data_IF_418590794190
#
_entry.id   IF_418590794190
#
_cell.length_a   1.000
_cell.length_b   1.000
_cell.length_c   1.000
_cell.angle_alpha   90.00
_cell.angle_beta   90.00
_cell.angle_gamma   90.00
#
_symmetry.space_group_name_H-M   'P 1'
#
loop_
_entity.id
_entity.type
_entity.pdbx_description
1 polymer ?
#
# COMPACT_ATOMS: atom_id res chain seq x y z
N UNK A 1 -44.76 -25.57 -55.93
CA UNK A 1 -45.79 -24.48 -55.82
C UNK A 1 -44.82 -22.65 -56.31
N UNK A 2 -44.23 -22.15 -57.07
CA UNK A 2 -45.24 -21.39 -57.87
C UNK A 2 -44.99 -19.93 -57.43
N UNK A 3 -44.33 -18.97 -57.40
CA UNK A 3 -43.72 -18.29 -58.90
C UNK A 3 -42.69 -16.62 -58.82
N UNK A 4 -42.11 -16.48 -59.44
CA UNK A 4 -41.10 -16.81 -60.71
C UNK A 4 -39.37 -16.60 -60.19
N UNK A 5 -38.36 -16.05 -61.04
CA UNK A 5 -38.21 -15.64 -62.33
C UNK A 5 -39.07 -14.31 -62.56
N UNK A 6 -38.33 -12.78 -63.58
CA UNK A 6 -36.84 -13.35 -64.32
C UNK A 6 -36.47 -12.12 -64.28
N UNK A 7 -34.92 -12.06 -65.17
CA UNK A 7 -34.13 -10.93 -65.93
C UNK A 7 -34.22 -9.74 -64.73
N UNK A 8 -32.95 -8.84 -65.42
CA UNK A 8 -31.84 -9.29 -65.92
C UNK A 8 -31.13 -7.54 -66.65
N UNK A 9 -30.03 -7.83 -67.13
CA UNK A 9 -29.22 -6.49 -67.75
C UNK A 9 -28.77 -5.12 -67.65
N UNK A 10 -27.70 -5.18 -68.23
CA UNK A 10 -26.43 -4.00 -67.78
C UNK A 10 -26.94 -2.50 -68.31
N UNK A 11 -26.33 -1.16 -68.28
CA UNK A 11 -24.91 -1.02 -68.80
C UNK A 11 -24.10 -0.22 -67.56
N UNK A 12 -22.73 -0.20 -67.70
CA UNK A 12 -21.51 0.33 -68.67
C UNK A 12 -21.44 1.76 -67.92
N UNK A 13 -20.52 1.76 -67.89
CA UNK A 13 -19.07 2.71 -67.39
C UNK A 13 -19.29 3.88 -67.47
N UNK A 14 -17.73 5.08 -67.28
CA UNK A 14 -17.50 6.21 -67.34
C UNK A 14 -17.47 7.63 -66.85
N UNK A 15 -17.21 7.68 -65.61
CA UNK A 15 -16.03 9.25 -66.00
C UNK A 15 -15.36 9.34 -64.77
N UNK A 16 -14.26 10.26 -64.95
CA UNK A 16 -12.74 10.64 -64.64
C UNK A 16 -13.94 11.61 -63.12
N UNK A 17 -12.79 12.06 -62.11
CA UNK A 17 -11.43 12.76 -62.08
C UNK A 17 -11.62 12.81 -60.86
N UNK A 18 -9.72 13.19 -60.53
CA UNK A 18 -9.47 13.14 -59.08
C UNK A 18 -10.00 13.95 -58.06
N UNK A 19 -9.95 14.13 -56.96
CA UNK A 19 -9.03 14.84 -55.80
C UNK A 19 -8.73 14.35 -54.27
N UNK A 20 -7.31 14.13 -54.40
CA UNK A 20 -6.62 14.57 -52.82
C UNK A 20 -7.41 13.83 -51.83
N UNK A 21 -6.29 13.30 -50.83
CA UNK A 21 -6.16 12.70 -49.35
C UNK A 21 -6.19 14.17 -48.44
N UNK A 22 -6.86 14.25 -47.30
CA UNK A 22 -6.19 14.79 -45.96
C UNK A 22 -7.13 14.05 -44.95
N UNK A 23 -5.85 13.14 -44.36
CA UNK A 23 -6.00 12.94 -43.12
C UNK A 23 -4.94 13.28 -41.81
N UNK A 24 -5.56 14.04 -41.42
CA UNK A 24 -4.89 14.99 -40.20
C UNK A 24 -4.35 14.02 -39.29
N UNK A 25 -3.42 13.79 -38.63
CA UNK A 25 -2.38 12.98 -37.51
C UNK A 25 -2.08 14.19 -37.03
N UNK A 26 -2.65 14.18 -35.58
CA UNK A 26 -2.13 15.16 -34.37
C UNK A 26 -0.87 14.56 -33.91
N UNK A 27 0.42 15.01 -34.16
CA UNK A 27 1.76 14.83 -33.26
C UNK A 27 1.74 16.02 -32.85
N UNK A 28 2.07 15.94 -31.44
CA UNK A 28 2.62 17.23 -30.52
C UNK A 28 3.73 16.26 -29.92
N UNK A 29 4.90 17.52 -29.57
CA UNK A 29 6.01 17.15 -28.67
C UNK A 29 7.28 17.60 -29.33
N UNK A 30 7.83 16.95 -30.08
CA UNK A 30 9.21 17.16 -30.74
C UNK A 30 9.58 17.69 -32.01
N UNK A 31 8.68 18.39 -32.81
CA UNK A 31 8.62 18.87 -34.22
C UNK A 31 9.27 20.14 -34.19
N UNK A 32 9.13 21.21 -33.01
CA UNK A 32 9.55 22.10 -33.09
C UNK A 32 11.17 22.04 -32.82
N UNK A 33 12.12 21.49 -32.34
CA UNK A 33 13.81 21.62 -32.36
C UNK A 33 14.12 20.82 -33.39
N UNK A 34 13.25 20.03 -34.19
CA UNK A 34 13.80 19.80 -35.23
C UNK A 34 13.63 20.54 -36.83
N UNK A 35 12.91 21.12 -36.42
CA UNK A 35 12.08 22.00 -37.72
C UNK A 35 13.01 23.03 -37.35
N UNK A 36 13.60 23.91 -36.20
CA UNK A 36 14.12 24.57 -35.56
C UNK A 36 15.61 24.31 -36.49
N UNK A 37 16.07 23.09 -36.34
CA UNK A 37 17.74 22.82 -36.77
C UNK A 37 17.44 22.36 -38.10
N UNK A 38 16.51 21.70 -38.52
CA UNK A 38 16.60 21.76 -40.11
C UNK A 38 16.89 23.32 -40.94
N UNK A 39 16.03 24.42 -40.39
CA UNK A 39 15.96 25.89 -41.08
C UNK A 39 16.84 26.26 -40.80
N UNK A 40 17.79 26.23 -39.75
CA UNK A 40 19.84 26.55 -40.01
C UNK A 40 20.24 25.93 -40.11
N UNK A 41 20.27 24.62 -40.63
CA UNK A 41 21.03 23.67 -41.22
C UNK A 41 20.58 24.27 -43.03
N UNK A 42 19.32 24.65 -43.39
CA UNK A 42 19.15 25.35 -44.92
C UNK A 42 19.54 26.62 -45.06
N UNK A 43 19.61 27.44 -43.96
CA UNK A 43 19.95 28.87 -44.02
C UNK A 43 21.34 29.26 -44.13
N UNK A 44 22.45 28.37 -43.53
CA UNK A 44 23.82 27.73 -43.46
C UNK A 44 23.89 27.33 -45.30
N UNK A 45 23.19 26.08 -45.91
CA UNK A 45 23.71 26.03 -47.31
C UNK A 45 22.87 27.08 -48.11
N UNK A 46 21.98 27.53 -47.99
CA UNK A 46 21.67 28.87 -48.83
C UNK A 46 22.59 29.79 -49.04
N UNK A 47 23.19 30.31 -47.92
CA UNK A 47 24.11 31.01 -48.09
C UNK A 47 25.19 30.68 -48.64
N UNK A 48 26.05 29.52 -48.47
CA UNK A 48 26.90 28.45 -49.55
C UNK A 48 26.43 28.48 -50.85
N UNK A 49 25.64 28.32 -51.09
CA UNK A 49 25.22 28.57 -52.30
C UNK A 49 25.01 29.97 -53.14
N UNK A 50 24.50 30.53 -52.64
CA UNK A 50 24.50 32.43 -52.77
C UNK A 50 25.82 32.73 -52.75
N UNK A 51 26.60 32.05 -53.28
CA UNK A 51 28.68 32.23 -53.77
C UNK A 51 29.36 32.86 -52.26
N UNK A 52 28.82 32.66 -50.80
CA UNK A 52 28.95 32.80 -49.70
C UNK A 52 30.65 31.95 -49.17
N UNK A 53 31.70 32.26 -49.28
CA UNK A 53 33.01 31.14 -48.90
C UNK A 53 32.32 30.26 -47.36
N UNK A 54 32.34 28.99 -47.38
CA UNK A 54 32.11 28.41 -46.17
C UNK A 54 32.55 28.35 -44.87
N UNK A 55 33.68 29.46 -44.72
CA UNK A 55 34.25 29.96 -43.59
C UNK A 55 33.39 30.90 -42.98
N UNK A 56 32.62 32.05 -43.78
CA UNK A 56 32.11 33.20 -43.31
C UNK A 56 30.77 32.93 -43.14
N UNK A 57 30.05 31.78 -44.24
CA UNK A 57 28.88 31.25 -43.49
C UNK A 57 28.50 30.59 -42.21
N UNK A 58 29.55 30.11 -42.07
CA UNK A 58 30.21 29.40 -40.69
C UNK A 58 30.10 30.26 -39.51
N UNK A 59 31.30 31.29 -39.59
CA UNK A 59 30.75 32.23 -38.77
C UNK A 59 29.48 33.20 -38.49
N UNK A 60 28.42 33.30 -39.59
CA UNK A 60 27.71 33.94 -39.90
C UNK A 60 26.20 33.54 -38.91
N UNK A 61 26.64 31.85 -39.18
CA UNK A 61 25.69 31.43 -38.74
C UNK A 61 26.05 30.50 -36.95
N UNK A 62 27.04 30.77 -36.61
CA UNK A 62 27.74 30.31 -34.82
C UNK A 62 28.39 29.20 -34.92
N UNK A 63 28.25 28.39 -36.18
CA UNK A 63 28.66 26.85 -36.17
C UNK A 63 30.34 26.81 -36.99
N UNK A 64 30.55 25.46 -36.28
CA UNK A 64 32.59 25.27 -36.97
C UNK A 64 32.11 24.93 -38.13
N UNK A 65 33.24 25.47 -39.33
CA UNK A 65 34.05 25.28 -40.51
C UNK A 65 33.98 23.57 -41.19
N UNK A 66 33.40 22.85 -39.91
CA UNK A 66 33.71 21.33 -40.41
C UNK A 66 32.16 20.49 -40.77
N UNK A 67 31.02 21.47 -39.71
CA UNK A 67 30.22 22.00 -39.69
C UNK A 67 29.19 21.91 -41.14
N UNK A 68 29.38 23.33 -41.45
CA UNK A 68 28.87 23.95 -42.74
C UNK A 68 28.98 23.08 -43.87
N UNK A 69 30.79 22.60 -43.92
CA UNK A 69 31.44 21.84 -45.05
C UNK A 69 30.39 20.50 -44.88
N UNK A 70 30.24 19.87 -43.87
CA UNK A 70 28.98 18.39 -43.64
C UNK A 70 28.07 18.83 -43.94
N UNK A 71 27.17 20.11 -43.78
CA UNK A 71 25.84 20.28 -44.48
C UNK A 71 26.25 20.62 -45.99
N UNK A 72 26.92 20.88 -46.42
CA UNK A 72 27.50 21.25 -47.76
C UNK A 72 26.85 20.23 -48.23
N UNK A 73 27.88 18.82 -48.19
CA UNK A 73 28.21 17.39 -48.74
C UNK A 73 27.00 16.85 -48.71
N UNK A 74 26.28 16.88 -47.21
CA UNK A 74 24.79 16.05 -47.45
C UNK A 74 23.81 16.83 -48.21
N UNK A 75 23.97 18.33 -48.25
CA UNK A 75 23.09 18.75 -49.60
C UNK A 75 23.15 18.42 -50.91
N UNK A 76 24.60 18.64 -51.14
CA UNK A 76 24.90 17.71 -52.53
C UNK A 76 24.80 16.56 -52.78
N UNK A 77 24.49 15.65 -51.45
CA UNK A 77 24.01 13.88 -51.58
C UNK A 77 22.83 14.12 -52.01
N UNK A 78 22.01 14.35 -50.76
CA UNK A 78 20.88 13.82 -50.35
C UNK A 78 19.66 15.12 -50.66
N UNK A 79 20.08 16.48 -51.03
CA UNK A 79 19.01 17.42 -51.63
C UNK A 79 18.80 17.84 -49.78
N UNK A 80 17.84 18.69 -49.54
CA UNK A 80 16.79 19.42 -48.79
C UNK A 80 16.65 18.08 -47.46
N UNK A 81 16.33 16.80 -47.95
CA UNK A 81 16.30 15.98 -47.34
C UNK A 81 17.95 15.32 -46.21
N UNK A 82 18.95 15.58 -46.76
CA UNK A 82 20.19 15.84 -46.34
C UNK A 82 20.45 16.84 -44.79
N UNK A 83 19.08 17.89 -44.84
CA UNK A 83 20.00 18.55 -44.36
C UNK A 83 18.44 18.49 -42.38
N UNK A 84 18.17 17.50 -42.91
CA UNK A 84 17.16 16.79 -41.33
C UNK A 84 18.03 16.38 -40.91
N UNK A 85 17.87 16.69 -39.09
CA UNK A 85 18.55 16.04 -38.45
C UNK A 85 18.76 15.15 -38.14
N UNK A 86 20.17 14.53 -38.14
CA UNK A 86 20.40 13.10 -37.95
C UNK A 86 20.37 12.63 -36.69
N UNK A 87 19.82 11.63 -36.43
CA UNK A 87 20.04 10.65 -34.92
C UNK A 87 21.31 10.45 -34.62
N UNK A 88 21.38 11.17 -33.23
CA UNK A 88 22.86 11.03 -32.28
C UNK A 88 23.03 10.29 -31.64
N UNK A 89 21.92 8.95 -31.90
CA UNK A 89 21.99 8.26 -31.02
C UNK A 89 23.53 6.74 -31.61
N UNK A 90 24.16 6.84 -30.25
CA UNK A 90 25.53 5.63 -30.95
C UNK A 90 25.03 4.67 -31.23
N UNK A 91 25.38 4.66 -32.54
CA UNK A 91 25.29 3.03 -33.65
C UNK A 91 25.24 1.20 -32.81
N UNK A 92 26.27 1.69 -31.74
CA UNK A 92 26.59 0.05 -31.07
C UNK A 92 26.31 1.08 -29.48
N UNK A 93 25.56 0.29 -28.51
CA UNK A 93 25.66 0.30 -27.12
C UNK A 93 26.08 -0.80 -26.65
N UNK A 94 27.44 -0.58 -25.83
CA UNK A 94 28.60 -1.54 -25.47
C UNK A 94 27.53 -2.36 -24.23
N UNK A 95 26.95 -1.67 -23.38
CA UNK A 95 26.54 -2.11 -22.20
C UNK A 95 25.21 -2.41 -22.75
N UNK A 96 24.49 -2.81 -23.39
CA UNK A 96 23.19 -3.72 -23.64
C UNK A 96 22.82 -4.80 -22.43
N UNK A 97 21.97 -4.79 -21.67
CA UNK A 97 21.40 -6.05 -20.73
C UNK A 97 21.12 -7.42 -21.80
N UNK A 98 21.36 -8.45 -21.42
CA UNK A 98 20.95 -9.43 -22.17
C UNK A 98 19.83 -9.58 -22.45
N UNK A 99 19.20 -10.00 -23.65
CA UNK A 99 17.94 -10.41 -23.97
C UNK A 99 16.93 -11.20 -22.86
N UNK A 100 17.78 -12.27 -22.41
CA UNK A 100 17.69 -13.32 -21.28
C UNK A 100 16.98 -12.42 -20.22
N UNK A 101 17.70 -11.84 -19.48
CA UNK A 101 17.59 -10.75 -18.38
C UNK A 101 16.26 -9.87 -18.65
N UNK A 102 16.16 -8.88 -19.86
CA UNK A 102 14.95 -8.03 -20.31
C UNK A 102 14.15 -8.92 -19.94
N UNK A 103 13.61 -10.06 -20.72
CA UNK A 103 12.74 -11.58 -20.67
C UNK A 103 11.93 -11.33 -19.61
N UNK A 104 12.82 -11.85 -18.90
CA UNK A 104 12.98 -12.20 -17.17
C UNK A 104 12.53 -10.86 -16.49
N UNK A 105 12.63 -9.99 -16.61
CA UNK A 105 12.50 -8.29 -16.08
C UNK A 105 10.91 -8.25 -16.22
N UNK A 106 10.49 -8.76 -17.97
CA UNK A 106 9.18 -8.42 -18.18
C UNK A 106 8.32 -9.53 -17.66
N UNK A 107 8.88 -10.95 -17.36
CA UNK A 107 8.09 -11.96 -16.49
C UNK A 107 7.53 -11.32 -15.39
N UNK A 108 8.54 -11.20 -14.36
CA UNK A 108 8.39 -11.30 -13.49
C UNK A 108 8.09 -9.91 -12.99
N UNK A 109 7.29 -8.72 -14.01
CA UNK A 109 6.66 -7.39 -13.71
C UNK A 109 5.18 -8.56 -14.19
N UNK A 110 4.87 -8.87 -14.92
CA UNK A 110 3.93 -9.80 -14.96
C UNK A 110 3.40 -10.59 -13.93
N UNK A 111 3.85 -11.40 -13.67
CA UNK A 111 3.86 -11.94 -12.37
C UNK A 111 3.47 -11.00 -11.13
N UNK A 112 4.31 -10.43 -10.52
CA UNK A 112 3.89 -9.34 -9.53
C UNK A 112 2.79 -8.80 -9.58
N UNK A 113 2.62 -7.71 -11.09
CA UNK A 113 0.97 -7.42 -11.32
C UNK A 113 0.10 -7.93 -11.30
N UNK A 114 0.22 -9.54 -11.50
CA UNK A 114 -0.83 -10.08 -11.87
C UNK A 114 -1.28 -10.94 -10.32
N UNK A 115 -0.43 -10.90 -9.26
CA UNK A 115 -0.19 -11.58 -8.14
C UNK A 115 -0.60 -10.23 -7.15
N UNK A 116 -0.94 -9.14 -7.26
CA UNK A 116 -1.36 -7.64 -6.88
C UNK A 116 -0.71 -7.57 -6.30
N UNK A 117 0.50 -7.54 -6.43
CA UNK A 117 2.55 -7.36 -5.42
C UNK A 117 2.82 -6.38 -6.41
N UNK A 118 3.46 -5.36 -5.14
CA UNK A 118 4.53 -4.40 -6.01
C UNK A 118 5.87 -4.80 -7.11
N UNK A 119 4.83 -4.42 -8.17
CA UNK A 119 5.72 -4.93 -9.46
C UNK A 119 6.89 -4.13 -10.00
N UNK A 120 7.19 -2.93 -8.97
CA UNK A 120 8.55 -1.84 -9.49
C UNK A 120 9.55 -2.59 -9.63
N UNK A 121 10.65 -1.34 -10.18
CA UNK A 121 11.82 -1.82 -10.68
C UNK A 121 13.01 -2.68 -9.95
N UNK A 122 12.44 -2.12 -8.33
CA UNK A 122 13.32 -2.42 -7.09
C UNK A 122 12.70 -4.08 -6.82
N UNK A 123 11.32 -4.07 -6.56
CA UNK A 123 10.76 -5.57 -6.48
C UNK A 123 11.33 -6.49 -7.33
N UNK A 124 11.32 -5.58 -8.79
CA UNK A 124 11.97 -6.62 -9.75
C UNK A 124 13.73 -7.28 -9.60
N UNK A 125 14.55 -6.25 -9.11
CA UNK A 125 15.49 -6.51 -8.60
C UNK A 125 15.85 -7.35 -7.86
N UNK A 126 14.74 -6.93 -6.63
CA UNK A 126 15.53 -8.13 -5.59
C UNK A 126 15.00 -9.68 -6.01
N UNK A 127 14.00 -9.64 -6.81
CA UNK A 127 13.18 -11.43 -7.14
C UNK A 127 14.39 -11.74 -8.33
N UNK A 128 15.01 -11.14 -8.89
CA UNK A 128 16.23 -11.34 -9.48
C UNK A 128 17.43 -11.86 -8.77
N UNK A 129 17.73 -11.17 -7.69
CA UNK A 129 18.59 -11.47 -6.45
C UNK A 129 18.95 -12.87 -5.76
N UNK A 130 17.55 -12.61 -5.50
CA UNK A 130 16.47 -14.26 -5.10
C UNK A 130 17.00 -15.39 -5.70
N UNK A 131 16.57 -15.47 -7.36
CA UNK A 131 16.80 -16.26 -8.79
C UNK A 131 18.42 -16.01 -8.97
N UNK A 132 19.23 -15.79 -8.06
CA UNK A 132 20.83 -15.62 -8.68
C UNK A 132 21.43 -15.11 -9.26
N UNK A 133 20.48 -14.30 -9.77
CA UNK A 133 20.91 -13.07 -11.10
C UNK A 133 21.12 -11.59 -10.44
N UNK A 134 22.25 -11.00 -10.80
CA UNK A 134 22.69 -9.96 -10.64
C UNK A 134 21.47 -9.03 -11.59
N UNK A 135 20.94 -8.02 -10.79
CA UNK A 135 19.74 -7.09 -11.93
C UNK A 135 20.77 -5.79 -12.01
N UNK A 136 20.28 -5.21 -13.57
CA UNK A 136 20.65 -4.03 -13.86
C UNK A 136 20.23 -3.20 -13.02
N UNK A 137 20.65 -2.00 -13.28
CA UNK A 137 20.31 -0.65 -12.31
C UNK A 137 18.51 -0.40 -12.62
N UNK A 138 18.36 -0.30 -11.53
CA UNK A 138 16.60 0.67 -11.42
C UNK A 138 16.22 1.31 -12.15
N UNK A 139 16.64 1.99 -12.91
CA UNK A 139 16.46 2.73 -14.14
C UNK A 139 16.79 2.00 -15.64
N UNK A 140 17.50 1.16 -15.82
CA UNK A 140 17.54 0.01 -16.53
C UNK A 140 16.56 -0.50 -16.89
N UNK A 141 15.77 -1.04 -15.89
CA UNK A 141 15.11 -1.93 -15.20
C UNK A 141 13.61 -1.38 -15.96
N UNK A 142 13.30 0.22 -15.88
CA UNK A 142 12.15 0.95 -15.74
C UNK A 142 12.67 1.13 -17.11
N UNK A 143 13.25 1.18 -17.76
CA UNK A 143 13.24 1.85 -19.45
C UNK A 143 12.79 0.04 -19.87
N UNK A 144 13.00 -0.86 -19.46
CA UNK A 144 12.89 -2.35 -20.16
C UNK A 144 11.30 -2.63 -20.11
N UNK A 145 11.00 -2.05 -18.58
CA UNK A 145 9.72 -1.81 -18.94
C UNK A 145 8.61 -0.60 -19.29
N UNK A 146 9.28 0.03 -19.74
CA UNK A 146 8.97 1.29 -20.55
C UNK A 146 8.64 0.79 -21.93
N UNK A 147 9.66 0.17 -22.35
CA UNK A 147 9.90 -0.17 -24.25
C UNK A 147 8.94 -1.46 -24.57
N UNK A 148 9.02 -1.74 -23.21
CA UNK A 148 7.88 -3.12 -23.27
C UNK A 148 6.58 -2.60 -23.02
N UNK A 149 6.36 -1.61 -22.92
CA UNK A 149 4.30 -0.78 -22.75
C UNK A 149 4.11 -1.09 -21.16
N UNK A 150 4.51 -1.75 -20.48
CA UNK A 150 4.11 -2.14 -19.08
C UNK A 150 3.93 -0.83 -17.96
N UNK A 151 4.66 0.31 -18.87
CA UNK A 151 4.79 1.66 -17.46
C UNK A 151 3.92 2.10 -17.91
N UNK A 152 2.74 2.49 -17.20
CA UNK A 152 1.66 3.40 -17.54
C UNK A 152 1.71 4.91 -17.07
N UNK A 153 1.71 6.29 -17.78
CA UNK A 153 2.61 7.17 -17.45
C UNK A 153 1.32 7.99 -16.28
N UNK A 154 1.94 8.40 -15.08
CA UNK A 154 1.21 9.26 -14.00
C UNK A 154 1.52 11.03 -14.18
N UNK A 155 0.99 11.57 -15.13
CA UNK A 155 1.77 12.95 -15.46
C UNK A 155 0.46 13.83 -14.94
N UNK A 156 0.12 13.43 -13.90
CA UNK A 156 -0.61 14.43 -12.89
C UNK A 156 -0.05 14.21 -11.50
N UNK A 157 1.10 13.61 -10.99
CA UNK A 157 1.61 13.48 -9.95
C UNK A 157 2.13 15.17 -9.27
N UNK A 158 1.57 15.75 -8.45
CA UNK A 158 1.90 16.71 -7.98
C UNK A 158 3.34 16.79 -7.50
N UNK A 159 4.50 17.64 -6.95
CA UNK A 159 5.43 17.70 -6.24
C UNK A 159 4.80 17.42 -5.29
N UNK A 160 6.09 16.13 -4.31
CA UNK A 160 5.59 16.45 -3.01
C UNK A 160 5.99 17.80 -2.24
N UNK A 161 5.23 18.47 -1.54
CA UNK A 161 5.55 19.23 -0.22
C UNK A 161 6.26 18.40 0.69
N UNK A 162 6.82 19.53 1.53
CA UNK A 162 7.70 19.24 2.57
C UNK A 162 7.28 18.41 3.43
N UNK A 163 6.88 17.40 3.58
CA UNK A 163 6.26 16.28 4.99
C UNK A 163 7.17 15.79 5.72
N UNK A 164 7.13 16.52 6.97
CA UNK A 164 8.08 15.96 8.16
C UNK A 164 7.65 14.33 8.01
N UNK A 165 8.64 12.98 8.06
CA UNK A 165 8.18 12.11 8.15
C UNK A 165 8.23 11.76 9.68
N UNK A 166 7.36 10.93 10.28
CA UNK A 166 7.30 10.77 12.11
C UNK A 166 7.63 9.21 11.72
N UNK A 167 8.47 8.74 12.16
CA UNK A 167 9.03 7.13 12.79
C UNK A 167 9.69 6.90 13.68
N UNK A 168 9.03 6.06 14.39
CA UNK A 168 9.45 5.54 15.82
C UNK A 168 11.33 5.22 15.41
N UNK A 169 12.16 5.23 16.33
CA UNK A 169 13.62 4.96 16.51
C UNK A 169 13.55 3.36 16.45
N UNK A 170 13.25 2.66 16.99
CA UNK A 170 12.91 1.14 17.73
C UNK A 170 11.51 0.43 17.13
N UNK A 171 11.61 -1.05 17.12
CA UNK A 171 10.55 -1.91 16.97
C UNK A 171 9.54 -2.05 18.17
N UNK A 172 8.99 -2.27 18.11
CA UNK A 172 7.69 -2.00 19.51
C UNK A 172 7.75 -0.57 19.90
N UNK A 173 8.50 -0.01 20.04
CA UNK A 173 8.39 1.61 19.94
C UNK A 173 6.61 2.15 19.76
N UNK A 174 6.15 2.00 19.09
CA UNK A 174 4.88 2.06 18.26
C UNK A 174 4.27 1.41 17.76
N UNK A 175 3.33 0.33 18.27
CA UNK A 175 2.19 -0.45 17.53
C UNK A 175 1.13 0.57 16.75
N UNK A 176 0.71 0.65 15.25
CA UNK A 176 -0.55 1.06 14.82
C UNK A 176 -1.41 0.29 14.36
N UNK A 177 -2.98 0.61 14.76
CA UNK A 177 -3.95 0.05 14.65
C UNK A 177 -5.02 1.05 14.03
N UNK A 178 -5.68 -0.16 12.84
CA UNK A 178 -6.82 0.26 12.04
C UNK A 178 -7.41 -0.66 11.46
N UNK A 179 -8.58 -0.91 10.88
CA UNK A 179 -9.42 -1.71 10.17
C UNK A 179 -10.11 -1.26 8.96
N UNK A 180 -10.63 -2.09 7.97
CA UNK A 180 -10.61 -1.81 6.85
C UNK A 180 -11.91 -2.93 6.34
N UNK A 181 -12.97 -2.49 5.60
CA UNK A 181 -13.73 -3.16 4.94
C UNK A 181 -13.31 -3.82 3.14
N UNK A 182 -13.39 -5.46 3.71
CA UNK A 182 -13.45 -6.07 2.04
C UNK A 182 -14.40 -7.17 1.94
N UNK A 183 -15.26 -7.11 0.97
CA UNK A 183 -16.77 -7.96 0.63
C UNK A 183 -15.79 -9.22 0.44
N UNK A 184 -16.76 -9.96 1.03
CA UNK A 184 -16.86 -11.51 0.64
C UNK A 184 -18.22 -11.99 -0.75
N UNK A 185 -17.39 -13.43 -1.10
CA UNK A 185 -18.69 -13.60 -2.37
C UNK A 185 -19.97 -13.57 -1.76
N UNK A 186 -20.33 -14.18 -0.86
CA UNK A 186 -21.30 -14.04 -0.34
C UNK A 186 -22.48 -12.71 -0.30
N UNK A 187 -21.80 -11.65 -0.59
CA UNK A 187 -22.44 -9.83 -0.65
C UNK A 187 -22.51 -9.54 0.84
N UNK A 188 -21.52 -9.99 1.96
CA UNK A 188 -21.85 -9.42 2.95
C UNK A 188 -20.11 -9.05 3.50
N UNK A 189 -19.79 -7.79 3.93
CA UNK A 189 -18.44 -7.57 4.18
C UNK A 189 -18.00 -8.66 5.60
N UNK A 190 -16.67 -8.49 5.18
CA UNK A 190 -15.55 -8.37 6.65
C UNK A 190 -15.01 -7.46 6.87
N UNK A 191 -14.47 -7.33 8.54
CA UNK A 191 -13.97 -6.09 8.53
C UNK A 191 -12.62 -6.99 9.08
N UNK A 192 -11.42 -5.86 7.98
CA UNK A 192 -9.86 -6.61 8.24
C UNK A 192 -9.62 -6.21 9.46
N UNK A 193 -8.98 -6.24 10.77
CA UNK A 193 -8.24 -5.67 11.94
C UNK A 193 -6.66 -6.03 12.01
N UNK A 194 -6.10 -5.03 11.74
CA UNK A 194 -4.70 -5.46 12.04
C UNK A 194 -3.53 -4.50 12.99
N UNK A 195 -2.37 -5.09 13.23
CA UNK A 195 -1.62 -4.46 14.14
C UNK A 195 -0.17 -4.12 13.10
N UNK A 196 0.24 -3.13 12.82
CA UNK A 196 1.77 -2.63 12.19
C UNK A 196 2.72 -1.94 13.39
N UNK A 197 3.76 -2.65 13.33
CA UNK A 197 5.14 -1.76 13.55
C UNK A 197 5.71 -0.54 13.23
N UNK A 198 5.29 0.38 13.89
CA UNK A 198 5.19 1.58 13.12
C UNK A 198 6.80 2.01 12.81
N UNK A 199 8.12 1.11 12.76
CA UNK A 199 9.37 1.58 12.89
C UNK A 199 9.49 0.72 11.84
N UNK A 200 9.76 -0.73 11.50
CA UNK A 200 9.78 -1.81 10.89
C UNK A 200 9.07 -2.16 9.85
N UNK A 201 7.53 -1.62 9.58
CA UNK A 201 6.65 -1.92 8.80
C UNK A 201 6.02 -3.24 9.16
N UNK A 202 6.86 -3.90 10.18
CA UNK A 202 6.20 -5.39 9.97
C UNK A 202 4.92 -5.84 10.35
N UNK A 203 3.79 -6.46 9.62
CA UNK A 203 2.66 -7.12 10.04
C UNK A 203 2.36 -7.91 11.17
N UNK A 204 2.26 -7.46 12.61
CA UNK A 204 1.91 -8.30 13.55
C UNK A 204 1.01 -9.16 13.62
N UNK A 205 0.03 -8.14 13.22
CA UNK A 205 -1.52 -9.38 13.17
C UNK A 205 -2.26 -8.32 12.02
N UNK A 206 -3.02 -9.25 11.15
CA UNK A 206 -4.09 -9.04 10.42
C UNK A 206 -5.44 -10.16 10.52
N UNK A 207 -5.91 -10.28 11.03
CA UNK A 207 -7.22 -10.88 10.91
C UNK A 207 -8.90 -10.28 10.63
N UNK A 208 -9.76 -11.41 9.49
CA UNK A 208 -11.05 -10.67 8.89
C UNK A 208 -12.23 -10.96 10.54
N UNK A 209 -13.31 -9.99 10.62
CA UNK A 209 -14.23 -10.53 11.23
C UNK A 209 -15.56 -10.05 10.61
N UNK A 210 -16.80 -10.37 11.50
CA UNK A 210 -17.99 -9.85 10.57
C UNK A 210 -17.86 -8.20 11.20
N UNK A 211 -17.93 -8.54 12.86
CA UNK A 211 -17.99 -6.81 13.37
C UNK A 211 -16.93 -7.21 14.24
N UNK A 212 -16.45 -5.79 14.76
CA UNK A 212 -15.47 -4.84 15.00
C UNK A 212 -15.70 -4.30 16.19
N UNK A 213 -15.53 -4.91 17.38
CA UNK A 213 -15.51 -4.39 18.86
C UNK A 213 -14.38 -4.24 19.67
N UNK A 214 -14.43 -3.42 21.21
CA UNK A 214 -13.34 -3.40 21.90
C UNK A 214 -13.15 -4.38 22.37
N UNK A 215 -13.73 -5.58 22.50
CA UNK A 215 -13.06 -7.08 23.24
C UNK A 215 -12.71 -7.16 21.89
N UNK A 216 -13.08 -7.57 20.43
CA UNK A 216 -12.13 -7.57 18.89
C UNK A 216 -10.58 -7.24 19.09
N UNK A 217 -10.94 -5.69 19.59
CA UNK A 217 -9.42 -4.92 19.44
C UNK A 217 -8.34 -5.82 20.68
N UNK A 218 -8.87 -5.77 22.29
CA UNK A 218 -8.28 -6.29 23.17
C UNK A 218 -7.75 -8.08 23.02
N UNK A 219 -8.59 -8.44 22.10
CA UNK A 219 -8.38 -9.99 22.02
C UNK A 219 -7.42 -9.97 20.84
N UNK A 220 -7.13 -8.93 19.75
CA UNK A 220 -5.94 -9.12 18.72
C UNK A 220 -4.91 -8.88 19.60
N UNK A 221 -5.04 -7.65 20.19
CA UNK A 221 -3.81 -6.95 20.81
C UNK A 221 -3.10 -7.85 21.45
N UNK A 222 -4.03 -8.37 22.32
CA UNK A 222 -3.11 -9.95 23.33
C UNK A 222 -2.46 -10.45 22.22
N UNK A 223 -3.14 -10.91 21.01
CA UNK A 223 -2.41 -12.20 20.30
C UNK A 223 -1.25 -11.56 19.61
N UNK A 224 -1.32 -10.24 18.95
CA UNK A 224 -0.21 -9.87 19.01
C UNK A 224 1.02 -9.50 20.06
N UNK A 225 0.72 -9.33 21.37
CA UNK A 225 1.60 -8.96 22.75
C UNK A 225 2.26 -10.86 22.26
N UNK A 226 1.41 -11.50 22.85
CA UNK A 226 2.34 -13.13 23.04
C UNK A 226 2.72 -13.65 22.19
N UNK A 227 2.68 -12.73 21.08
CA UNK A 227 3.92 -13.12 19.93
C UNK A 227 5.01 -12.16 19.53
N UNK A 228 5.13 -11.03 19.99
CA UNK A 228 6.15 -10.13 19.82
C UNK A 228 6.67 -9.29 21.44
N UNK A 229 5.91 -9.41 22.06
CA UNK A 229 6.02 -8.71 23.45
C UNK A 229 5.04 -7.52 23.45
N UNK A 230 5.06 -6.95 24.50
CA UNK A 230 4.30 -5.71 24.54
C UNK A 230 5.12 -4.73 24.18
N UNK A 231 4.51 -3.34 23.59
CA UNK A 231 4.83 -2.79 23.16
C UNK A 231 5.06 -1.50 23.47
N UNK A 232 5.81 -0.95 24.00
CA UNK A 232 6.53 0.76 24.61
C UNK A 232 4.98 1.63 24.34
N UNK A 233 4.02 1.94 23.33
CA UNK A 233 2.76 2.48 22.83
C UNK A 233 2.18 1.95 21.67
N UNK A 234 0.94 2.61 21.53
CA UNK A 234 -0.04 2.36 20.38
C UNK A 234 -0.27 3.59 19.84
N UNK A 235 -0.72 3.82 18.51
CA UNK A 235 -0.84 5.00 17.62
C UNK A 235 -2.36 3.90 16.88
N UNK A 236 -3.92 4.60 17.69
CA UNK A 236 -4.98 4.35 17.33
C UNK A 236 -5.73 5.71 16.59
N UNK A 237 -6.83 5.30 16.06
CA UNK A 237 -7.92 6.64 15.95
C UNK A 237 -8.38 7.47 17.15
N UNK A 238 -9.47 8.02 17.03
CA UNK A 238 -10.88 7.94 17.68
C UNK A 238 -11.96 7.22 17.63
N UNK A 239 -11.76 5.87 17.00
CA UNK A 239 -13.05 5.08 16.93
C UNK A 239 -13.55 4.52 18.45
N UNK A 240 -14.50 4.33 18.59
CA UNK A 240 -14.71 4.09 19.60
C UNK A 240 -14.79 2.67 20.15
N UNK A 241 -13.92 1.65 18.92
CA UNK A 241 -13.42 0.82 19.79
C UNK A 241 -12.15 0.56 20.32
N UNK A 242 -11.12 1.81 19.95
CA UNK A 242 -10.45 1.88 20.52
C UNK A 242 -9.99 3.29 22.02
N UNK A 243 -11.13 4.15 21.78
CA UNK A 243 -11.10 5.15 22.69
C UNK A 243 -12.60 5.07 22.95
N UNK A 244 -12.77 5.73 24.01
CA UNK A 244 -13.95 6.57 24.90
C UNK A 244 -13.83 8.08 25.15
N UNK A 245 -12.94 8.27 25.07
CA UNK A 245 -12.74 9.94 25.38
C UNK A 245 -13.77 10.82 24.81
N UNK A 246 -14.19 10.85 24.25
CA UNK A 246 -14.78 11.92 23.31
C UNK A 246 -16.28 11.60 23.23
N UNK A 247 -16.38 10.27 24.35
CA UNK A 247 -18.18 10.04 24.45
C UNK A 247 -18.37 9.63 25.91
N UNK A 248 -16.95 9.56 26.99
CA UNK A 248 -16.78 9.22 27.98
C UNK A 248 -15.74 9.66 28.77
N UNK A 249 -16.30 10.11 30.45
CA UNK A 249 -14.94 10.54 31.30
C UNK A 249 -14.12 9.49 31.59
N UNK A 250 -15.11 8.24 32.01
CA UNK A 250 -13.98 6.81 31.90
C UNK A 250 -13.71 6.31 30.84
N UNK A 251 -12.90 5.74 31.02
CA UNK A 251 -11.85 5.43 30.01
C UNK A 251 -12.86 3.45 29.40
N UNK A 252 -12.59 3.31 28.01
CA UNK A 252 -12.89 2.16 27.39
C UNK A 252 -11.96 0.79 27.95
N UNK A 253 -12.55 -0.32 28.11
CA UNK A 253 -11.61 -1.53 28.60
C UNK A 253 -10.31 -1.83 27.37
N UNK A 254 -10.30 -1.71 26.21
CA UNK A 254 -9.69 -1.34 25.54
C UNK A 254 -8.15 -0.04 26.32
N UNK A 255 -8.67 1.05 26.84
CA UNK A 255 -7.65 1.86 27.44
C UNK A 255 -6.94 1.73 28.84
N UNK A 256 -8.19 0.96 29.21
CA UNK A 256 -7.28 0.08 30.62
C UNK A 256 -6.79 -0.63 30.47
N UNK A 257 -6.57 -1.81 29.49
CA UNK A 257 -5.95 -2.83 29.23
C UNK A 257 -4.19 -2.30 29.47
N UNK A 258 -4.13 -1.47 27.79
CA UNK A 258 -3.44 -0.64 27.72
C UNK A 258 -2.55 -0.21 28.58
N UNK A 259 -3.20 0.96 29.73
CA UNK A 259 -2.51 1.19 31.00
C UNK A 259 -2.13 0.26 31.84
N UNK A 260 -2.71 -0.91 32.06
CA UNK A 260 -2.46 -1.81 32.95
C UNK A 260 -1.34 -2.84 32.38
N UNK A 261 -0.63 -2.95 31.09
CA UNK A 261 0.18 -3.33 30.20
C UNK A 261 1.30 -2.73 30.07
N UNK A 262 0.99 -1.33 30.86
CA UNK A 262 2.41 -0.08 30.81
C UNK A 262 2.41 0.02 29.40
N UNK A 263 1.49 0.42 28.37
CA UNK A 263 1.85 0.66 27.15
C UNK A 263 0.73 2.21 27.17
N UNK A 264 1.25 3.23 26.74
CA UNK A 264 1.08 4.42 26.28
C UNK A 264 0.25 4.38 24.97
N UNK A 265 -1.21 4.84 25.41
CA UNK A 265 -1.84 4.98 24.00
C UNK A 265 -1.69 6.29 23.60
N UNK A 266 -1.44 6.36 22.28
CA UNK A 266 -1.79 7.39 21.24
C UNK A 266 -2.69 7.71 20.49
N UNK A 267 -3.25 8.89 20.41
CA UNK A 267 -4.23 8.45 19.23
C UNK A 267 -4.08 9.86 18.03
N UNK A 268 -4.40 9.67 17.15
CA UNK A 268 -4.63 10.73 15.93
C UNK A 268 -5.49 11.98 16.63
N UNK A 269 -4.32 13.17 16.31
CA UNK A 269 -5.18 14.46 16.79
C UNK A 269 -6.05 14.58 15.41
N UNK A 270 -7.30 15.29 15.75
CA UNK A 270 -8.45 15.79 14.69
C UNK A 270 -7.64 16.42 13.83
N UNK A 271 -7.96 16.51 12.32
CA UNK A 271 -7.30 17.38 11.39
C UNK A 271 -5.88 17.26 11.23
N UNK A 272 -5.00 15.90 11.73
CA UNK A 272 -3.57 15.73 12.04
C UNK A 272 -3.59 14.28 10.89
N UNK A 273 -4.18 13.97 9.63
CA UNK A 273 -4.03 13.05 9.12
C UNK A 273 -2.92 12.21 8.68
N UNK A 274 -1.73 12.70 9.02
CA UNK A 274 -0.47 12.66 8.87
C UNK A 274 0.32 11.54 9.51
N UNK A 275 -0.67 11.18 10.97
CA UNK A 275 0.21 9.84 11.64
C UNK A 275 -0.30 8.87 11.50
N UNK A 276 -1.01 8.38 10.66
CA UNK A 276 -1.93 7.03 10.38
C UNK A 276 -1.84 6.66 9.19
N UNK A 277 -0.96 7.55 7.94
CA UNK A 277 -0.80 7.47 6.73
C UNK A 277 0.33 5.98 6.55
N UNK A 278 0.99 5.35 7.33
CA UNK A 278 1.17 3.96 7.87
C UNK A 278 0.62 3.11 7.04
N UNK A 279 -0.35 2.66 8.27
CA UNK A 279 -1.53 2.02 8.31
C UNK A 279 -2.06 2.15 7.04
N UNK A 280 -2.68 3.31 6.58
CA UNK A 280 -4.00 3.29 5.13
C UNK A 280 -3.31 3.34 3.98
N UNK A 281 -1.96 3.31 4.06
CA UNK A 281 -1.00 2.62 2.77
C UNK A 281 -1.00 0.98 2.54
N UNK A 282 -0.62 0.93 3.93
CA UNK A 282 -0.29 -0.24 4.05
C UNK A 282 -2.22 -1.17 4.06
N UNK A 283 -2.82 -0.86 4.15
CA UNK A 283 -4.15 -1.46 3.72
C UNK A 283 -4.94 -0.84 2.11
N UNK A 284 -4.16 -0.08 1.50
CA UNK A 284 -4.12 -0.02 0.31
C UNK A 284 -3.15 -0.96 -0.77
N UNK A 285 -2.47 -1.58 -0.08
CA UNK A 285 -1.56 -2.74 -0.28
C UNK A 285 -1.91 -3.81 -0.54
N UNK A 286 -3.09 -4.46 0.98
CA UNK A 286 -3.55 -5.42 1.36
C UNK A 286 -4.71 -5.88 0.20
N UNK A 287 -5.39 -4.48 -0.12
CA UNK A 287 -6.40 -4.59 -0.97
C UNK A 287 -6.31 -4.63 -2.35
N UNK A 288 -4.96 -4.41 -2.51
CA UNK A 288 -4.09 -5.01 -4.26
C UNK A 288 -4.08 -6.36 -4.32
N UNK A 289 -3.68 -6.93 -3.12
CA UNK A 289 -3.09 -8.18 -3.32
C UNK A 289 -4.28 -9.26 -2.90
N UNK A 290 -5.23 -8.86 -2.53
CA UNK A 290 -6.86 -8.99 -2.23
C UNK A 290 -7.65 -9.46 -3.36
N UNK A 291 -7.58 -8.24 -4.11
CA UNK A 291 -7.89 -7.93 -5.49
C UNK A 291 -7.93 -8.87 -6.56
N UNK A 292 -6.22 -9.20 -6.47
CA UNK A 292 -5.99 -10.30 -7.14
C UNK A 292 -5.93 -11.41 -6.99
N UNK A 293 -7.24 -12.06 -5.98
CA UNK A 293 -7.56 -13.20 -5.78
C UNK A 293 -9.32 -13.68 -5.31
N UNK A 294 -9.52 -14.85 -5.97
CA UNK A 294 -11.06 -14.87 -5.83
C UNK A 294 -11.23 -14.52 -4.50
N UNK A 295 -12.71 -13.89 -4.52
CA UNK A 295 -13.47 -13.03 -2.85
C UNK A 295 -13.28 -14.65 -2.25
N UNK A 296 -12.95 -14.41 -0.77
CA UNK A 296 -13.21 -15.50 -0.01
C UNK A 296 -14.69 -15.71 0.16
N UNK A 297 -14.70 -16.71 0.41
CA UNK A 297 -16.62 -17.14 0.47
C UNK A 297 -17.34 -16.93 2.09
N UNK A 298 -15.96 -16.81 2.63
CA UNK A 298 -16.26 -17.05 4.40
C UNK A 298 -14.83 -16.42 5.08
N UNK A 299 -15.19 -16.04 6.43
CA UNK A 299 -13.98 -15.51 6.95
C UNK A 299 -12.94 -16.65 7.19
N UNK A 300 -12.69 -17.66 7.41
CA UNK A 300 -11.85 -18.65 7.35
C UNK A 300 -10.90 -18.77 5.99
N UNK A 301 -11.90 -18.62 4.85
CA UNK A 301 -10.99 -18.65 3.64
C UNK A 301 -10.34 -17.13 3.60
N UNK A 302 -10.82 -16.15 4.08
CA UNK A 302 -10.45 -14.89 3.97
C UNK A 302 -8.79 -14.38 5.08
N UNK A 303 -9.24 -15.37 6.12
CA UNK A 303 -7.95 -15.58 7.11
C UNK A 303 -6.95 -16.27 6.40
N UNK A 304 -7.41 -17.32 5.43
CA UNK A 304 -6.09 -17.96 5.20
C UNK A 304 -5.67 -17.10 4.17
N UNK A 305 -6.13 -16.29 3.30
CA UNK A 305 -5.65 -15.26 2.85
C UNK A 305 -4.89 -14.21 3.10
N UNK A 306 -5.20 -14.07 4.15
CA UNK A 306 -4.51 -12.61 5.32
C UNK A 306 -2.98 -13.51 5.65
N UNK A 307 -2.97 -14.70 5.91
CA UNK A 307 -1.98 -15.46 6.63
C UNK A 307 -0.71 -15.66 5.25
N UNK A 308 -1.19 -15.85 3.75
CA UNK A 308 -0.83 -16.35 2.95
C UNK A 308 0.02 -14.43 2.60
N UNK A 309 -1.22 -13.36 2.80
CA UNK A 309 -0.55 -11.92 1.92
C UNK A 309 0.58 -11.76 3.50
N UNK A 310 0.39 -12.07 4.93
CA UNK A 310 1.62 -11.80 5.83
C UNK A 310 2.88 -12.03 5.72
N UNK A 311 2.58 -13.44 4.94
CA UNK A 311 4.57 -14.05 5.07
C UNK A 311 4.90 -13.13 3.50
N UNK A 312 4.01 -13.22 2.47
CA UNK A 312 4.58 -12.20 1.57
C UNK A 312 5.43 -11.11 1.77
N UNK A 313 4.25 -10.13 2.31
CA UNK A 313 4.63 -8.67 2.62
C UNK A 313 5.48 -8.91 4.00
N UNK A 314 5.76 -9.59 5.01
CA UNK A 314 6.94 -9.21 5.93
C UNK A 314 8.34 -10.19 5.67
N UNK A 315 8.41 -11.09 4.65
CA UNK A 315 9.28 -11.68 4.44
C UNK A 315 10.05 -11.79 2.86
N UNK A 316 8.71 -11.46 1.84
CA UNK A 316 9.30 -11.17 0.54
C UNK A 316 9.72 -9.92 0.17
N UNK A 317 8.57 -9.62 0.74
CA UNK A 317 8.19 -7.81 -0.09
C UNK A 317 9.47 -7.17 0.23
N UNK A 318 10.85 -6.19 -0.74
CA UNK A 318 11.50 -5.22 -0.19
C UNK A 318 10.70 -4.06 0.33
N UNK A 319 11.11 -3.01 1.08
CA UNK A 319 10.11 -1.84 1.43
C UNK A 319 11.06 -0.78 0.95
N UNK A 320 10.69 0.23 0.62
CA UNK A 320 11.29 2.08 -0.15
C UNK A 320 11.05 2.47 0.75
N UNK A 321 10.78 2.09 2.28
CA UNK A 321 11.05 2.56 3.72
C UNK A 321 12.52 2.58 4.63
N UNK A 322 12.37 1.34 4.55
CA UNK A 322 13.48 0.69 4.56
C UNK A 322 14.45 0.12 4.36
N UNK A 323 15.41 1.59 3.03
CA UNK A 323 15.92 1.15 2.60
C UNK A 323 16.44 -0.47 1.66
N UNK A 324 15.02 -1.00 1.36
CA UNK A 324 14.89 -2.13 0.93
C UNK A 324 14.96 -3.48 1.86
N UNK A 325 15.47 -3.60 2.65
CA UNK A 325 15.11 -4.56 3.93
C UNK A 325 13.53 -4.96 4.26
N UNK A 326 13.19 -5.86 4.07
CA UNK A 326 12.19 -6.82 4.52
C UNK A 326 11.63 -6.15 5.75
N UNK A 327 10.68 -6.20 6.32
CA UNK A 327 9.81 -5.62 7.35
C UNK A 327 10.00 -6.64 8.17
N UNK A 328 10.51 -7.78 7.93
CA UNK A 328 10.96 -8.81 8.70
C UNK A 328 12.32 -8.29 9.62
N UNK A 329 13.41 -8.41 8.21
CA UNK A 329 15.09 -8.20 8.57
C UNK A 329 14.68 -6.47 8.82
N UNK A 330 13.75 -5.56 9.14
CA UNK A 330 13.89 -4.12 9.36
C UNK A 330 13.35 -4.79 11.22
N UNK A 331 12.68 -5.32 11.37
CA UNK A 331 11.84 -5.78 13.02
C UNK A 331 12.85 -5.83 13.60
N UNK A 332 14.18 -7.44 12.98
CA UNK A 332 15.04 -8.05 13.46
C UNK A 332 16.05 -7.35 13.33
N UNK A 333 16.77 -6.97 12.66
CA UNK A 333 17.85 -5.77 13.21
C UNK A 333 18.54 -4.83 14.48
N UNK A 334 17.01 -4.81 15.42
CA UNK A 334 16.87 -3.68 16.22
C UNK A 334 16.90 -4.60 17.84
N UNK A 335 17.07 -4.02 18.53
CA UNK A 335 16.70 -4.02 20.14
C UNK A 335 15.25 -3.58 20.28
N UNK A 336 14.32 -3.81 21.09
CA UNK A 336 13.05 -4.06 20.59
C UNK A 336 12.92 -2.84 21.82
N UNK A 337 11.68 -1.85 22.14
CA UNK A 337 11.42 -1.12 23.07
C UNK A 337 10.28 -2.17 23.63
N UNK A 338 9.83 -1.85 24.82
CA UNK A 338 9.08 -2.36 25.76
C UNK A 338 8.23 -1.63 26.68
N UNK A 339 7.12 -2.21 27.11
CA UNK A 339 5.81 -1.54 28.18
C UNK A 339 6.78 -0.22 29.54
N UNK A 340 6.25 0.67 29.71
CA UNK A 340 6.76 1.66 30.67
C UNK A 340 6.05 0.72 31.93
N UNK A 341 6.72 0.61 33.08
CA UNK A 341 6.37 -0.31 34.33
C UNK A 341 5.36 0.76 35.28
N UNK A 342 5.85 2.21 35.36
CA UNK A 342 5.50 3.40 36.29
C UNK A 342 4.15 3.85 35.44
N UNK A 343 3.21 3.45 34.12
CA UNK A 343 1.95 3.40 33.58
C UNK A 343 1.51 2.17 34.35
N UNK A 344 1.88 1.21 34.26
CA UNK A 344 1.23 0.01 34.69
C UNK A 344 1.31 -0.22 36.72
N UNK A 345 2.04 0.40 37.06
CA UNK A 345 1.70 0.32 38.76
C UNK A 345 0.80 1.50 38.47
N UNK A 346 0.64 2.90 38.54
CA UNK A 346 -0.47 3.51 38.71
C UNK A 346 -1.62 3.19 38.49
N UNK A 347 -1.79 2.41 37.29
CA UNK A 347 -3.10 2.30 36.72
C UNK A 347 -3.35 0.60 37.75
N UNK A 348 -2.70 0.13 38.24
CA UNK A 348 -3.12 -1.08 39.10
C UNK A 348 -3.13 -0.63 40.73
N UNK A 349 -2.73 0.57 41.02
CA UNK A 349 -3.06 1.62 42.56
C UNK A 349 -4.65 1.95 42.23
N UNK A 350 -4.97 2.45 41.33
CA UNK A 350 -5.94 2.74 40.79
C UNK A 350 -6.94 2.01 41.04
N UNK A 351 -7.18 1.14 40.24
CA UNK A 351 -8.04 -0.28 40.24
C UNK A 351 -8.00 -0.53 41.65
N UNK A 352 -7.19 -0.99 42.56
CA UNK A 352 -6.74 -1.56 43.85
C UNK A 352 -7.78 -0.80 44.57
N UNK A 353 -8.04 0.78 44.69
CA UNK A 353 -8.38 1.87 45.07
C UNK A 353 -9.98 1.51 44.60
N UNK A 354 -10.47 1.49 43.57
CA UNK A 354 -11.42 1.28 43.07
C UNK A 354 -12.23 -0.05 43.84
N UNK A 355 -12.01 -0.77 43.84
CA UNK A 355 -12.33 -1.89 44.49
C UNK A 355 -12.54 -2.31 46.12
N UNK A 356 -11.72 -1.37 46.42
CA UNK A 356 -11.66 -1.32 48.26
C UNK A 356 -13.10 -0.18 48.14
N UNK A 357 -13.19 0.66 47.46
CA UNK A 357 -14.11 1.45 47.66
C UNK A 357 -15.68 1.13 47.37
N UNK A 358 -15.56 -0.17 46.32
CA UNK A 358 -16.89 -1.31 45.72
C UNK A 358 -17.19 -2.05 47.01
N UNK A 359 -16.01 -2.35 47.75
CA UNK A 359 -16.24 -3.56 48.77
C UNK A 359 -16.87 -2.62 50.07
N UNK A 360 -16.87 -1.36 49.98
CA UNK A 360 -17.06 -0.63 51.13
C UNK A 360 -18.72 0.00 51.25
N UNK A 361 -18.79 -0.18 49.45
CA UNK A 361 -20.43 0.15 49.14
C UNK A 361 -21.04 -0.92 49.10
N UNK A 362 -21.03 -2.17 49.13
CA UNK A 362 -21.60 -3.43 48.83
C UNK A 362 -22.23 -3.76 50.78
N UNK A 363 -23.67 -4.07 50.48
CA UNK A 363 -23.79 -4.40 51.89
C UNK A 363 -23.13 -5.93 52.70
N UNK A 364 -23.18 -5.88 53.90
CA UNK A 364 -22.86 -6.98 54.22
C UNK A 364 -24.04 -8.03 53.74
N UNK A 365 -23.53 -9.38 53.09
CA UNK A 365 -24.32 -10.32 52.90
C UNK A 365 -24.86 -10.58 54.00
N UNK A 366 -26.16 -10.68 53.65
CA UNK A 366 -26.84 -10.71 54.83
C UNK A 366 -27.22 -12.62 55.18
N UNK A 367 -26.22 -12.74 56.15
CA UNK A 367 -26.36 -14.15 55.98
C UNK A 367 -27.58 -14.73 57.54
N UNK A 368 -28.51 -15.32 56.11
CA UNK A 368 -29.99 -15.73 56.73
C UNK A 368 -29.74 -17.03 57.26
N UNK A 369 -30.01 -16.53 58.76
CA UNK A 369 -30.01 -17.12 60.30
C UNK A 369 -31.47 -17.46 60.19
N UNK A 370 -31.74 -18.38 59.08
CA UNK A 370 -33.44 -18.73 59.21
C UNK A 370 -33.27 -20.12 60.83
N UNK A 371 -33.91 -19.12 61.53
CA UNK A 371 -33.63 -20.79 62.74
C UNK A 371 -34.79 -21.21 62.41
N UNK A 372 -34.72 -23.07 62.37
CA UNK A 372 -35.53 -23.43 61.71
C UNK A 372 -37.00 -23.71 63.17
N UNK A 373 -38.16 -24.22 62.05
CA UNK A 373 -39.18 -23.45 63.17
C UNK A 373 -39.37 -24.94 64.26
N UNK A 374 -39.42 -24.86 65.48
CA UNK A 374 -39.70 -25.51 66.80
C UNK A 374 -40.74 -26.17 66.37
N UNK A 375 -40.75 -27.60 65.95
CA UNK A 375 -41.89 -28.39 65.50
C UNK A 375 -42.80 -28.76 67.02
N UNK A 376 -43.79 -27.71 67.47
CA UNK A 376 -44.90 -28.42 68.54
C UNK A 376 -45.65 -29.22 67.93
N UNK A 377 -45.59 -30.43 68.28
CA UNK A 377 -46.53 -31.81 68.12
C UNK A 377 -47.56 -31.37 69.02
N UNK A 378 -48.70 -30.73 68.94
CA UNK A 378 -50.11 -30.83 69.61
C UNK A 378 -50.41 -32.28 69.65
N UNK A 379 -51.39 -33.40 70.63
CA UNK A 379 -51.83 -34.28 70.21
C UNK A 379 -53.43 -34.09 70.55
N UNK A 380 -54.26 -34.91 69.60
CA UNK A 380 -55.75 -34.26 69.64
C UNK A 380 -56.53 -34.33 70.49
N UNK A 381 -56.20 -33.72 71.72
CA UNK A 381 -56.95 -33.02 73.32
C UNK A 381 -56.31 -32.06 73.74
N UNK A 382 -54.96 -31.43 72.57
CA UNK A 382 -54.90 -29.80 72.91
C UNK A 382 -53.59 -29.56 73.66
N UNK A 383 -53.46 -30.21 74.59
CA UNK A 383 -52.35 -29.76 75.52
C UNK A 383 -50.90 -29.98 74.91
N UNK A 384 -50.38 -28.52 74.94
CA UNK A 384 -48.79 -28.29 75.07
C UNK A 384 -47.83 -28.59 75.68
N UNK A 385 -47.46 -29.94 75.94
CA UNK A 385 -46.19 -30.39 76.53
C UNK A 385 -45.21 -29.28 76.02
N UNK A 386 -44.24 -28.78 76.76
CA UNK A 386 -42.95 -27.70 76.93
C UNK A 386 -41.90 -29.20 77.30
N UNK A 387 -41.07 -29.38 76.33
CA UNK A 387 -39.83 -30.57 76.53
C UNK A 387 -38.80 -29.67 75.93
N UNK A 388 -37.88 -29.08 76.92
CA UNK A 388 -36.54 -28.62 76.82
C UNK A 388 -35.66 -29.90 76.77
N UNK A 389 -34.87 -29.96 75.92
CA UNK A 389 -34.42 -30.97 75.46
C UNK A 389 -32.78 -30.06 75.39
N UNK A 390 -31.71 -29.88 75.89
CA UNK A 390 -30.37 -29.54 75.65
C UNK A 390 -28.89 -30.18 75.40
N UNK A 391 -28.26 -29.42 74.75
CA UNK A 391 -26.87 -30.04 74.87
C UNK A 391 -26.43 -31.70 74.37
N UNK A 392 -25.92 -31.71 72.92
CA UNK A 392 -24.45 -32.30 72.99
C UNK A 392 -24.05 -31.18 71.99
#
# INVERSE_FOLDING_TARGET
MSWGMVDGLVPVDWCMDTQSQQQSVHSNGDDGGARSEFLRNRAIVNAILSGMPVAEAARRHDVTRQWAHEMKRRYEKDGEAGLLPRSRRAHRIANKTDGRVAERIVAIRRELTAGGLDAGAESIAARLEREGATPPANSTIHRILRDAGLVSPEPRKRPKSSYTRFEAVLPNETWQSDFTHWPLAGGLDALIVSWLDDHSRFLLYSRAYATVTMKTVEESFRQACSRYGIPASTLTDNGTVYTTRLHSAEPGSFERLLALMGVRQKNGSPYHPQTQGKIERWHRTLKQWLAARPLARDLDELNAQLDGFRREYNEERPHRALNRHTPREAYEAKGKAGPDPEIAVREQARRDEEERLRAKREPPTAVDVTVPPVRRRADWRGCVALSAAGRR
#
